data_IF_170574102373
#
_entry.id   IF_170574102373
#
_cell.length_a   1.000
_cell.length_b   1.000
_cell.length_c   1.000
_cell.angle_alpha   90.00
_cell.angle_beta   90.00
_cell.angle_gamma   90.00
#
_symmetry.space_group_name_H-M   'P 1'
#
loop_
_entity.id
_entity.type
_entity.pdbx_description
1 polymer ?
#
# COMPACT_ATOMS: atom_id res chain seq x y z
N UNK A 1 1.59 31.69 16.87
CA UNK A 1 0.66 30.33 15.62
C UNK A 1 1.80 29.63 15.54
N UNK A 2 1.93 28.47 15.77
CA UNK A 2 2.52 27.18 15.00
C UNK A 2 1.56 27.21 14.02
N UNK A 3 2.80 26.97 12.82
CA UNK A 3 2.47 26.28 12.06
C UNK A 3 2.08 24.42 12.17
N UNK A 4 1.15 23.87 12.10
CA UNK A 4 1.63 22.25 12.30
C UNK A 4 1.53 21.98 10.87
N UNK A 5 3.04 21.61 10.03
CA UNK A 5 3.09 20.69 9.20
C UNK A 5 1.84 20.51 8.62
N UNK A 6 1.27 19.79 8.08
CA UNK A 6 0.20 19.22 7.87
C UNK A 6 1.13 17.75 7.21
N UNK A 7 0.34 16.66 8.25
CA UNK A 7 1.20 15.50 7.64
C UNK A 7 1.15 15.25 6.13
N UNK A 8 0.49 15.82 5.84
CA UNK A 8 0.09 15.49 3.78
C UNK A 8 1.33 16.29 3.53
N UNK A 9 2.39 16.91 4.22
CA UNK A 9 3.08 17.92 3.06
C UNK A 9 4.21 17.59 2.82
N UNK A 10 4.62 16.67 3.32
CA UNK A 10 5.69 15.79 3.35
C UNK A 10 5.74 14.77 2.07
N UNK A 11 6.60 13.60 1.64
CA UNK A 11 6.65 13.14 0.80
C UNK A 11 6.25 11.65 1.68
N UNK A 12 6.55 11.24 3.12
CA UNK A 12 6.06 11.19 3.70
C UNK A 12 6.02 11.32 5.62
N UNK A 13 5.50 10.60 6.13
CA UNK A 13 6.00 10.66 7.35
C UNK A 13 5.49 9.31 8.58
N UNK A 14 5.61 9.41 9.55
CA UNK A 14 5.13 7.70 10.44
C UNK A 14 4.34 8.88 11.49
N UNK A 15 3.22 8.25 11.92
CA UNK A 15 2.15 8.11 12.70
C UNK A 15 2.06 7.06 14.08
N UNK A 16 2.25 7.54 14.88
CA UNK A 16 1.82 6.69 15.43
C UNK A 16 -0.14 6.43 15.58
N UNK A 17 -0.03 5.03 15.97
CA UNK A 17 -1.63 4.18 16.13
C UNK A 17 -2.16 4.01 17.49
N UNK A 18 -1.08 3.17 18.06
CA UNK A 18 -0.73 2.90 19.19
C UNK A 18 0.31 2.81 20.16
N UNK A 19 -0.09 3.56 21.54
CA UNK A 19 0.77 3.42 22.67
C UNK A 19 1.39 2.45 22.60
N UNK A 20 3.01 2.46 23.39
CA UNK A 20 3.71 1.30 24.10
C UNK A 20 2.83 0.22 24.92
N UNK A 21 2.25 0.99 25.65
CA UNK A 21 1.26 -0.12 26.45
C UNK A 21 0.26 -1.12 25.82
N UNK A 22 -0.17 -0.77 24.65
CA UNK A 22 -1.11 -1.39 24.32
C UNK A 22 -0.28 -2.61 23.13
N UNK A 23 0.52 -2.59 23.08
CA UNK A 23 1.10 -3.89 22.15
C UNK A 23 0.83 -5.12 22.20
N UNK A 24 -0.45 -5.55 21.96
CA UNK A 24 -0.44 -6.85 22.40
C UNK A 24 -0.01 -8.13 21.38
N UNK A 25 1.13 -8.72 21.90
CA UNK A 25 2.09 -10.05 21.32
C UNK A 25 1.65 -11.25 21.06
N UNK A 26 -0.23 -11.12 20.85
CA UNK A 26 -0.67 -12.34 20.64
C UNK A 26 -0.30 -13.28 19.62
N UNK A 27 0.17 -14.57 20.10
CA UNK A 27 0.69 -15.50 18.74
C UNK A 27 0.15 -15.36 17.76
N UNK A 28 0.43 -15.08 16.65
CA UNK A 28 -0.42 -14.87 15.35
C UNK A 28 0.72 -15.49 14.36
N UNK A 29 0.15 -16.23 13.13
CA UNK A 29 0.67 -16.54 12.11
C UNK A 29 0.08 -16.90 10.83
N UNK A 30 0.19 -16.75 9.60
CA UNK A 30 0.00 -16.75 8.34
C UNK A 30 0.21 -17.73 7.94
N UNK A 31 -1.20 -18.57 7.88
CA UNK A 31 -1.51 -19.96 7.50
C UNK A 31 -0.94 -20.25 5.81
N UNK A 32 -2.19 -19.04 5.00
CA UNK A 32 -1.79 -19.32 3.51
C UNK A 32 -1.60 -17.54 3.30
N UNK A 33 -0.92 -17.32 2.26
CA UNK A 33 -1.03 -15.76 1.64
C UNK A 33 -2.73 -15.68 0.69
N UNK A 34 -2.99 -14.66 1.32
CA UNK A 34 -4.20 -14.03 1.08
C UNK A 34 -4.43 -12.78 1.26
N UNK A 35 -5.52 -11.88 0.53
CA UNK A 35 -5.57 -10.63 0.82
C UNK A 35 -7.62 -10.22 1.13
N UNK A 36 -7.87 -9.61 1.83
CA UNK A 36 -9.21 -9.14 1.52
C UNK A 36 -8.95 -7.68 1.63
N UNK A 37 -10.01 -7.26 0.83
CA UNK A 37 -10.18 -5.57 0.18
C UNK A 37 -11.90 -5.64 0.78
N UNK A 38 -11.78 -4.08 0.81
CA UNK A 38 -13.14 -3.82 1.40
C UNK A 38 -13.17 -2.07 0.97
N UNK A 39 -13.76 -1.59 -0.21
CA UNK A 39 -13.96 -0.17 -0.45
C UNK A 39 -15.45 -0.07 -0.51
N UNK A 40 -15.75 1.11 0.42
CA UNK A 40 -17.28 1.70 0.93
C UNK A 40 -16.69 2.97 1.90
N UNK A 41 -17.94 3.14 2.85
CA UNK A 41 -17.81 3.68 3.46
C UNK A 41 -17.45 3.61 4.94
N UNK A 42 -16.68 4.36 5.95
CA UNK A 42 -15.57 3.83 6.83
C UNK A 42 -16.31 2.76 8.12
N UNK A 43 -15.54 1.47 8.15
CA UNK A 43 -16.19 0.53 8.84
C UNK A 43 -16.45 1.65 10.52
N UNK A 44 -17.71 1.08 10.82
CA UNK A 44 -17.69 1.46 12.11
C UNK A 44 -17.54 0.57 13.56
N UNK A 45 -16.90 0.35 13.98
CA UNK A 45 -16.08 -0.20 15.03
C UNK A 45 -17.12 0.37 16.39
N UNK A 46 -17.73 -0.61 16.94
CA UNK A 46 -18.19 0.19 17.88
C UNK A 46 -17.53 -0.98 19.15
N UNK A 47 -17.44 -0.50 20.36
CA UNK A 47 -16.42 -0.88 21.48
C UNK A 47 -17.84 -1.93 22.52
N UNK A 48 -19.00 -1.86 21.68
CA UNK A 48 -19.86 -2.49 22.31
C UNK A 48 -19.62 -4.10 21.58
N UNK A 49 -19.07 -4.83 22.40
CA UNK A 49 -18.99 -6.24 22.37
C UNK A 49 -19.28 -6.81 20.99
N UNK A 50 -19.99 -6.52 19.92
CA UNK A 50 -20.47 -6.18 18.35
C UNK A 50 -20.06 -5.32 17.53
N UNK A 51 -18.27 -5.73 17.64
CA UNK A 51 -17.46 -5.11 16.26
C UNK A 51 -17.68 -5.65 15.74
N UNK A 52 -18.06 -5.58 14.47
CA UNK A 52 -19.08 -6.25 13.20
C UNK A 52 -18.12 -5.75 12.22
N UNK A 53 -16.88 -6.44 11.82
CA UNK A 53 -16.35 -6.40 10.76
C UNK A 53 -17.15 -6.86 9.83
N UNK A 54 -16.87 -6.84 8.48
CA UNK A 54 -18.09 -7.89 7.62
C UNK A 54 -18.07 -9.10 7.77
N UNK A 55 -18.86 -9.92 7.43
CA UNK A 55 -19.12 -11.46 7.86
C UNK A 55 -17.98 -11.78 7.27
N UNK A 56 -17.51 -11.89 6.15
CA UNK A 56 -16.52 -12.11 5.03
C UNK A 56 -15.28 -12.18 5.52
N UNK A 57 -14.89 -11.04 6.14
CA UNK A 57 -13.51 -10.46 7.31
C UNK A 57 -13.21 -11.62 8.26
N UNK A 58 -14.25 -12.40 8.65
CA UNK A 58 -14.43 -13.20 9.61
C UNK A 58 -13.84 -14.64 8.86
N UNK A 59 -14.53 -15.12 7.64
CA UNK A 59 -14.18 -15.65 6.57
C UNK A 59 -12.63 -15.96 6.90
N UNK A 60 -12.33 -14.53 6.06
CA UNK A 60 -10.83 -14.42 5.85
C UNK A 60 -10.11 -14.69 6.88
N UNK A 61 -10.26 -14.18 8.10
CA UNK A 61 -9.05 -14.42 9.22
C UNK A 61 -9.58 -15.70 9.83
N UNK A 62 -10.45 -16.63 10.18
CA UNK A 62 -10.27 -17.70 9.98
C UNK A 62 -9.38 -18.46 9.02
N UNK A 63 -9.20 -18.80 7.96
CA UNK A 63 -8.80 -19.48 7.05
C UNK A 63 -7.41 -19.02 6.86
N UNK A 64 -7.16 -17.37 7.19
CA UNK A 64 -5.43 -16.78 6.90
C UNK A 64 -4.53 -17.07 8.20
N UNK A 65 -5.24 -17.20 9.62
CA UNK A 65 -4.60 -16.98 10.61
C UNK A 65 -4.78 -17.98 11.65
N UNK A 66 -3.44 -18.44 12.24
CA UNK A 66 -3.74 -19.07 13.90
C UNK A 66 -3.88 -17.88 14.67
N UNK A 67 -4.59 -18.02 15.69
CA UNK A 67 -4.91 -16.99 16.16
C UNK A 67 -5.69 -15.95 15.84
N UNK A 68 -6.08 -14.82 16.80
CA UNK A 68 -6.98 -13.70 15.93
C UNK A 68 -5.77 -12.74 15.64
N UNK A 69 -6.13 -11.91 14.52
CA UNK A 69 -5.90 -10.86 14.33
C UNK A 69 -6.26 -9.30 14.98
N UNK A 70 -7.57 -9.73 15.01
CA UNK A 70 -8.76 -8.41 15.14
C UNK A 70 -7.65 -7.39 16.87
N UNK A 71 -7.11 -8.06 17.53
CA UNK A 71 -6.35 -6.99 18.92
C UNK A 71 -5.58 -6.44 18.37
N UNK A 72 -5.05 -6.73 16.89
CA UNK A 72 -4.08 -5.92 16.29
C UNK A 72 -4.91 -4.83 15.05
N UNK A 73 -5.95 -5.17 14.33
CA UNK A 73 -6.76 -4.47 12.87
C UNK A 73 -7.60 -3.43 13.38
N UNK A 74 -8.50 -3.97 14.86
CA UNK A 74 -9.51 -2.86 15.42
C UNK A 74 -9.10 -2.00 15.94
N UNK A 75 -7.77 -1.71 16.38
CA UNK A 75 -7.15 -0.65 17.19
C UNK A 75 -6.82 0.32 15.80
N UNK A 76 -5.93 -0.44 14.85
CA UNK A 76 -5.50 0.26 13.60
C UNK A 76 -6.91 1.04 13.09
N UNK A 77 -7.77 0.30 12.28
CA UNK A 77 -9.00 0.58 11.56
C UNK A 77 -9.68 1.50 12.66
N UNK A 78 -9.81 1.97 13.99
CA UNK A 78 -9.94 2.98 14.74
C UNK A 78 -9.84 4.19 14.31
N UNK A 79 -8.27 4.14 15.05
CA UNK A 79 -7.45 5.19 14.49
C UNK A 79 -7.78 5.82 12.93
N UNK A 80 -7.53 4.69 12.01
CA UNK A 80 -7.43 5.08 10.72
C UNK A 80 -9.08 6.16 10.65
N UNK A 81 -9.92 5.65 11.15
CA UNK A 81 -11.31 6.35 10.98
C UNK A 81 -11.35 7.84 11.65
N UNK A 82 -10.75 8.03 12.47
CA UNK A 82 -10.67 9.24 13.47
C UNK A 82 -9.77 9.97 12.79
N UNK A 83 -8.83 9.47 12.28
CA UNK A 83 -7.70 10.90 11.26
C UNK A 83 -8.62 11.00 9.94
N UNK A 84 -9.12 10.14 9.25
CA UNK A 84 -10.14 10.26 7.99
C UNK A 84 -11.16 11.27 8.43
N UNK A 85 -12.00 11.08 8.81
CA UNK A 85 -12.89 11.98 9.58
C UNK A 85 -12.12 13.27 9.68
N UNK A 86 -11.28 13.14 10.65
CA UNK A 86 -10.73 14.74 10.95
C UNK A 86 -10.49 15.24 9.87
N UNK A 87 -9.95 14.62 8.42
CA UNK A 87 -9.57 15.24 7.31
C UNK A 87 -10.61 14.97 6.64
N UNK A 88 -11.46 15.33 6.50
CA UNK A 88 -13.43 15.39 5.61
C UNK A 88 -13.97 14.08 4.46
N UNK A 89 -12.74 12.83 5.17
CA UNK A 89 -13.21 11.51 4.55
C UNK A 89 -13.84 10.36 5.02
N UNK A 90 -15.06 10.19 4.41
CA UNK A 90 -16.03 9.22 4.94
C UNK A 90 -15.83 7.67 3.71
N UNK A 91 -14.95 7.93 3.05
CA UNK A 91 -14.71 6.84 2.47
C UNK A 91 -13.72 6.00 2.23
N UNK A 92 -12.89 5.33 1.88
CA UNK A 92 -11.66 4.83 1.42
C UNK A 92 -12.20 3.05 0.79
N UNK A 93 -10.09 3.15 0.54
CA UNK A 93 -10.51 1.38 -0.09
C UNK A 93 -9.56 0.79 0.60
N UNK A 94 -9.70 -0.03 1.98
CA UNK A 94 -8.89 -0.65 2.55
C UNK A 94 -8.58 -2.49 1.86
N UNK A 95 -7.35 -2.25 1.95
CA UNK A 95 -6.73 -3.86 1.37
C UNK A 95 -5.80 -4.35 3.05
N UNK A 96 -6.29 -5.22 2.97
CA UNK A 96 -5.11 -6.47 4.32
C UNK A 96 -4.65 -7.51 3.92
N UNK A 97 -3.31 -7.73 3.25
CA UNK A 97 -2.61 -8.44 2.83
C UNK A 97 -2.02 -9.50 3.77
N UNK A 98 -1.69 -10.66 3.83
CA UNK A 98 -1.51 -11.85 4.74
C UNK A 98 -0.59 -12.72 3.38
N UNK A 99 0.58 -12.58 3.84
CA UNK A 99 1.74 -13.29 2.80
C UNK A 99 2.67 -14.27 3.99
N UNK A 100 2.92 -15.55 3.23
CA UNK A 100 3.41 -16.66 4.79
C UNK A 100 5.09 -16.13 3.86
N UNK A 101 6.07 -16.69 4.62
CA UNK A 101 7.25 -16.17 4.26
C UNK A 101 7.57 -17.01 2.93
N UNK A 102 7.75 -15.87 2.07
CA UNK A 102 8.84 -16.16 1.07
C UNK A 102 10.07 -15.31 0.68
N UNK A 103 10.87 -16.29 -0.51
CA UNK A 103 11.89 -15.36 -0.88
C UNK A 103 11.52 -14.26 -2.50
N UNK A 104 10.57 -14.55 -2.64
CA UNK A 104 10.41 -13.23 -3.70
C UNK A 104 10.23 -11.80 -3.58
N UNK A 105 10.91 -11.59 -1.96
CA UNK A 105 11.34 -10.24 -1.72
C UNK A 105 12.42 -10.05 -1.14
N UNK A 106 13.14 -11.00 -1.30
CA UNK A 106 15.38 -11.02 -1.22
C UNK A 106 15.34 -9.91 -1.25
N UNK A 107 15.17 -9.65 -2.49
CA UNK A 107 15.67 -8.37 -3.08
C UNK A 107 14.77 -6.70 -3.18
N UNK A 108 14.74 -5.94 -2.56
CA UNK A 108 14.35 -4.48 -2.34
C UNK A 108 13.24 -4.59 -3.94
N UNK A 109 12.50 -4.48 -3.94
CA UNK A 109 11.91 -3.88 -5.34
C UNK A 109 11.24 -2.09 -5.22
N UNK A 110 11.67 -1.37 -5.10
CA UNK A 110 11.65 0.30 -4.84
C UNK A 110 10.93 0.38 -5.94
N UNK A 111 9.95 1.14 -5.60
CA UNK A 111 8.81 1.41 -6.52
C UNK A 111 7.97 2.74 -5.76
N UNK A 112 7.29 3.46 -6.69
CA UNK A 112 6.29 4.77 -6.75
C UNK A 112 4.87 4.22 -6.69
N UNK A 113 3.78 4.18 -6.25
CA UNK A 113 2.15 4.12 -6.17
C UNK A 113 2.30 5.07 -7.61
N UNK A 114 0.94 4.23 -8.37
CA UNK A 114 0.33 4.99 -9.66
C UNK A 114 -0.60 5.80 -8.90
N UNK A 115 -1.29 6.84 -9.49
CA UNK A 115 -2.17 7.54 -9.04
C UNK A 115 -3.66 6.55 -8.84
N UNK A 116 -4.22 6.43 -8.36
CA UNK A 116 -5.84 5.17 -8.04
C UNK A 116 -6.69 5.93 -8.83
N UNK A 117 -6.77 7.32 -8.41
CA UNK A 117 -7.99 8.00 -9.17
C UNK A 117 -7.91 8.80 -10.75
N UNK A 118 -6.53 8.38 -11.39
CA UNK A 118 -6.83 8.97 -12.64
C UNK A 118 -7.94 8.21 -13.45
N UNK A 119 -8.58 9.34 -14.19
CA UNK A 119 -9.65 9.10 -15.50
C UNK A 119 -8.82 8.51 -16.33
N UNK A 120 -7.71 8.40 -16.92
CA UNK A 120 -6.75 7.56 -17.81
C UNK A 120 -7.06 6.48 -17.81
N UNK A 121 -7.16 5.44 -18.99
CA UNK A 121 -6.55 3.88 -18.44
C UNK A 121 -5.14 3.40 -18.29
N UNK A 122 -5.74 3.05 -17.01
CA UNK A 122 -4.59 2.22 -15.63
C UNK A 122 -3.38 1.90 -16.30
N UNK A 123 -2.46 2.87 -15.80
CA UNK A 123 -1.17 3.03 -16.44
C UNK A 123 -0.46 1.20 -15.66
N UNK A 124 -0.17 0.69 -16.41
CA UNK A 124 -0.26 -0.60 -16.06
C UNK A 124 0.33 -2.14 -16.56
N UNK A 125 -1.04 -2.22 -17.71
CA UNK A 125 -0.74 -3.23 -18.71
C UNK A 125 0.32 -3.27 -19.92
N UNK A 126 1.19 -1.52 -19.76
CA UNK A 126 1.96 -1.23 -20.92
C UNK A 126 2.88 -1.07 -20.58
N UNK A 127 3.84 -1.80 -20.38
CA UNK A 127 5.52 -1.59 -19.55
C UNK A 127 6.54 -0.91 -21.12
N UNK A 128 7.12 0.50 -20.99
CA UNK A 128 7.56 0.67 -21.97
C UNK A 128 6.79 2.14 -22.75
N UNK A 129 5.91 2.09 -22.44
CA UNK A 129 4.84 3.51 -22.91
C UNK A 129 5.22 4.79 -21.72
N UNK A 130 5.69 5.52 -22.40
CA UNK A 130 5.08 7.32 -22.13
C UNK A 130 4.23 7.14 -21.34
N UNK A 131 3.93 7.39 -19.91
CA UNK A 131 2.83 7.33 -19.20
C UNK A 131 2.28 8.54 -19.65
N UNK A 132 0.79 8.35 -20.52
CA UNK A 132 0.53 9.02 -21.12
C UNK A 132 -0.92 9.77 -19.74
N UNK A 133 -0.48 10.55 -19.05
CA UNK A 133 -0.67 11.42 -17.93
C UNK A 133 -0.02 13.17 -18.33
N UNK A 134 -1.16 12.92 -18.97
CA UNK A 134 -1.68 14.78 -19.02
C UNK A 134 -1.60 14.88 -17.73
N UNK A 135 -0.63 16.00 -17.26
CA UNK A 135 -0.28 16.19 -15.69
C UNK A 135 -1.74 16.56 -15.30
N UNK A 136 -2.06 16.31 -14.55
CA UNK A 136 -3.26 16.60 -13.43
C UNK A 136 -3.39 17.64 -13.42
N UNK A 137 -4.30 18.54 -13.65
CA UNK A 137 -4.35 19.32 -13.25
C UNK A 137 -5.08 20.22 -12.17
N UNK A 138 -5.24 18.97 -11.23
CA UNK A 138 -6.06 18.95 -9.99
C UNK A 138 -5.80 17.79 -9.44
N UNK A 139 -4.54 17.76 -8.15
CA UNK A 139 -4.93 17.33 -7.22
C UNK A 139 -5.79 17.39 -6.04
N UNK A 140 -6.83 16.87 -5.96
CA UNK A 140 -7.90 16.90 -5.00
C UNK A 140 -7.68 16.86 -3.63
N UNK A 141 -6.85 16.17 -3.00
CA UNK A 141 -6.52 16.28 -1.88
C UNK A 141 -6.17 14.21 -1.68
N UNK A 142 -6.92 13.68 -2.81
CA UNK A 142 -6.85 12.39 -2.26
C UNK A 142 -5.08 11.20 -3.04
N UNK A 143 -4.57 12.17 -3.49
CA UNK A 143 -3.36 11.43 -3.89
C UNK A 143 -2.07 11.28 -2.56
N UNK A 144 -2.36 10.22 -1.95
CA UNK A 144 -2.12 9.81 -1.03
C UNK A 144 -2.35 8.55 -0.13
N UNK A 145 -1.58 7.37 0.12
CA UNK A 145 -2.25 6.05 1.02
C UNK A 145 -1.01 6.43 2.79
N UNK A 146 -1.97 5.26 3.32
CA UNK A 146 -1.38 4.86 4.52
C UNK A 146 -1.39 3.67 4.25
N UNK A 147 -0.57 3.00 4.75
CA UNK A 147 -0.19 1.55 5.18
C UNK A 147 0.61 1.49 6.72
N UNK A 148 0.54 0.36 7.20
CA UNK A 148 1.03 -0.32 8.05
C UNK A 148 1.33 -1.92 8.16
N UNK A 149 2.67 -2.38 8.93
CA UNK A 149 2.20 -3.95 9.40
C UNK A 149 2.15 -4.00 10.68
N UNK A 150 1.15 -5.13 10.91
CA UNK A 150 0.16 -5.50 12.03
C UNK A 150 1.54 -6.39 12.35
N UNK A 151 1.99 -7.38 11.51
CA UNK A 151 2.76 -8.43 11.47
C UNK A 151 4.11 -8.99 10.68
N UNK A 152 5.18 -8.81 11.06
CA UNK A 152 6.56 -8.90 10.40
C UNK A 152 6.81 -7.76 9.85
N UNK A 153 7.71 -7.14 9.22
CA UNK A 153 8.64 -6.18 9.13
C UNK A 153 7.96 -5.52 8.31
N UNK A 154 8.69 -4.04 8.47
CA UNK A 154 7.46 -2.82 7.90
C UNK A 154 8.32 -2.54 6.13
N UNK A 155 7.15 -1.82 5.86
CA UNK A 155 7.39 -1.21 4.16
C UNK A 155 8.72 -0.57 4.61
N UNK A 156 9.65 -0.72 3.65
CA UNK A 156 10.79 0.53 3.48
C UNK A 156 11.04 1.37 2.83
N UNK A 157 10.81 2.65 3.38
CA UNK A 157 11.01 3.50 2.26
C UNK A 157 12.55 4.63 2.06
N UNK A 158 13.04 5.13 1.19
CA UNK A 158 13.90 5.76 1.02
C UNK A 158 13.91 7.02 1.93
N UNK A 159 14.96 7.49 2.78
CA UNK A 159 15.16 8.48 3.85
C UNK A 159 14.66 10.21 2.64
N UNK A 160 13.88 10.65 3.44
CA UNK A 160 12.94 12.22 2.63
C UNK A 160 14.30 12.67 2.04
N UNK A 161 15.42 12.72 2.21
CA UNK A 161 16.46 13.84 1.62
C UNK A 161 16.83 13.19 0.55
N UNK A 162 16.53 11.71 0.26
CA UNK A 162 16.78 11.33 -1.26
C UNK A 162 15.75 10.81 -2.09
N UNK A 163 14.31 11.09 -1.60
CA UNK A 163 13.02 10.71 -2.49
C UNK A 163 13.56 11.28 -3.61
N UNK A 164 13.85 12.56 -4.39
CA UNK A 164 14.02 13.30 -5.56
C UNK A 164 15.19 12.88 -6.43
N UNK A 165 16.30 12.15 -5.37
CA UNK A 165 17.03 11.42 -6.38
C UNK A 165 16.89 10.03 -6.57
N UNK A 166 16.32 9.14 -5.70
CA UNK A 166 15.69 8.21 -5.93
C UNK A 166 14.76 7.89 -7.01
N UNK A 167 13.66 8.86 -6.72
CA UNK A 167 12.69 9.20 -8.28
C UNK A 167 13.35 9.28 -9.53
N UNK A 168 14.60 10.38 -9.67
CA UNK A 168 15.39 10.21 -10.44
C UNK A 168 15.76 9.18 -11.20
N UNK A 169 16.28 8.29 -10.34
CA UNK A 169 16.79 6.68 -10.80
C UNK A 169 15.77 6.04 -11.33
N UNK A 170 14.51 5.76 -10.64
CA UNK A 170 13.77 4.80 -11.23
C UNK A 170 13.37 5.51 -12.44
N UNK A 171 13.34 6.80 -12.47
CA UNK A 171 12.47 7.13 -13.88
C UNK A 171 13.67 7.00 -15.17
N UNK A 172 15.15 7.04 -14.81
CA UNK A 172 16.11 6.67 -15.60
C UNK A 172 16.02 5.52 -16.04
N UNK A 173 16.28 4.40 -15.01
CA UNK A 173 16.43 2.85 -15.32
C UNK A 173 15.02 2.71 -16.00
N UNK A 174 14.19 3.12 -15.93
CA UNK A 174 12.44 2.99 -16.34
C UNK A 174 12.78 3.43 -18.10
N UNK A 175 13.71 3.98 -18.26
CA UNK A 175 13.47 4.72 -19.52
C UNK A 175 14.66 4.30 -19.97
N UNK A 176 15.67 3.43 -19.35
CA UNK A 176 17.05 2.60 -20.38
C UNK A 176 16.35 1.12 -20.58
N UNK A 177 15.35 0.37 -19.26
CA UNK A 177 14.53 -0.94 -19.86
C UNK A 177 13.81 -0.36 -20.73
N UNK A 178 12.97 0.55 -21.32
CA UNK A 178 12.07 1.07 -22.18
C UNK A 178 12.46 0.23 -23.49
N UNK A 179 11.04 -0.48 -24.05
CA UNK A 179 11.63 -1.12 -25.48
C UNK A 179 10.26 -0.61 -26.38
N UNK A 180 10.63 -0.45 -27.82
CA UNK A 180 9.84 0.21 -28.19
C UNK A 180 8.84 -1.45 -29.09
N UNK A 181 7.99 -1.88 -28.64
CA UNK A 181 7.49 -3.14 -28.38
C UNK A 181 5.83 -2.60 -28.07
N UNK A 182 4.71 -3.10 -28.82
CA UNK A 182 3.53 -2.82 -28.38
C UNK A 182 3.04 -4.16 -27.50
N UNK A 183 3.34 -4.17 -26.10
CA UNK A 183 2.72 -5.49 -25.52
C UNK A 183 1.13 -5.28 -25.15
N UNK A 184 0.57 -6.42 -25.90
CA UNK A 184 -0.83 -6.53 -25.78
C UNK A 184 -1.03 -7.90 -24.73
N UNK A 185 0.11 -8.62 -24.73
CA UNK A 185 -0.03 -9.77 -23.30
C UNK A 185 0.81 -9.40 -21.76
N UNK A 186 -0.20 -9.96 -21.13
CA UNK A 186 -0.07 -9.37 -19.56
C UNK A 186 0.80 -10.46 -19.13
N UNK A 187 1.54 -11.15 -19.81
CA UNK A 187 2.16 -12.22 -19.87
C UNK A 187 3.57 -11.85 -20.74
N UNK A 188 3.83 -10.96 -21.30
CA UNK A 188 4.98 -10.89 -22.01
C UNK A 188 6.55 -10.97 -21.82
N UNK A 189 7.32 -11.43 -21.91
CA UNK A 189 8.67 -11.82 -21.46
C UNK A 189 9.58 -10.85 -21.55
N UNK A 190 9.28 -10.19 -22.77
CA UNK A 190 10.03 -8.54 -22.88
C UNK A 190 9.75 -8.35 -21.65
N UNK A 191 8.58 -7.49 -21.36
CA UNK A 191 7.98 -6.40 -20.21
C UNK A 191 8.44 -7.28 -19.21
N UNK A 192 8.39 -8.55 -18.58
CA UNK A 192 8.90 -8.94 -17.26
C UNK A 192 10.62 -9.09 -17.45
N UNK A 193 11.12 -9.21 -18.16
CA UNK A 193 12.45 -8.89 -18.24
C UNK A 193 13.51 -7.39 -18.14
N UNK A 194 12.23 -6.27 -18.67
CA UNK A 194 12.65 -5.55 -18.56
C UNK A 194 12.20 -4.75 -17.11
N UNK A 195 11.01 -5.01 -16.29
CA UNK A 195 10.78 -4.72 -14.87
C UNK A 195 11.51 -5.49 -13.65
N UNK A 196 12.46 -6.96 -14.73
CA UNK A 196 13.65 -7.79 -13.75
C UNK A 196 14.84 -6.60 -13.60
N UNK A 197 15.33 -6.08 -14.82
CA UNK A 197 16.17 -5.17 -15.14
C UNK A 197 15.98 -3.66 -14.37
N UNK A 198 15.02 -3.37 -14.50
CA UNK A 198 14.68 -1.98 -13.55
C UNK A 198 15.04 -2.52 -12.22
N UNK A 199 14.61 -3.46 -12.05
CA UNK A 199 14.38 -3.88 -10.31
C UNK A 199 15.77 -4.37 -9.85
N UNK A 200 16.98 -5.03 -11.07
CA UNK A 200 17.97 -5.05 -10.47
C UNK A 200 19.09 -3.40 -10.62
N UNK A 201 19.31 -2.78 -11.55
CA UNK A 201 19.56 -1.46 -11.09
C UNK A 201 19.08 -0.66 -10.03
N UNK A 202 17.85 -0.38 -9.75
CA UNK A 202 17.31 -0.01 -8.61
C UNK A 202 17.68 -0.44 -7.30
N UNK A 203 17.87 -1.73 -7.20
CA UNK A 203 18.34 -2.43 -5.80
C UNK A 203 19.73 -2.18 -5.55
N UNK A 204 20.15 -1.95 -6.85
CA UNK A 204 21.73 -1.24 -6.41
C UNK A 204 22.20 -0.07 -6.17
N UNK A 205 21.37 0.89 -7.17
CA UNK A 205 21.81 2.33 -7.42
C UNK A 205 21.31 2.95 -6.03
N UNK A 206 20.00 2.64 -5.46
CA UNK A 206 19.27 2.75 -4.27
C UNK A 206 19.94 2.22 -3.13
N UNK A 207 21.05 1.33 -2.83
CA UNK A 207 21.43 0.83 -1.77
C UNK A 207 22.16 2.12 -0.73
N UNK A 208 23.17 2.84 -1.59
CA UNK A 208 23.64 3.84 -0.71
C UNK A 208 22.92 4.59 0.32
N UNK A 209 21.54 5.04 -0.42
CA UNK A 209 20.21 5.68 0.19
C UNK A 209 20.19 5.34 1.66
N UNK A 210 20.19 4.18 1.69
CA UNK A 210 19.72 3.58 3.24
C UNK A 210 18.14 3.44 3.00
N UNK A 211 17.72 3.12 4.07
CA UNK A 211 16.14 2.89 4.31
C UNK A 211 15.78 3.07 5.55
N UNK A 212 14.36 3.75 5.73
CA UNK A 212 13.45 4.06 6.59
C UNK A 212 12.14 3.27 6.89
N UNK A 213 11.89 2.59 8.15
CA UNK A 213 10.59 1.92 8.15
C UNK A 213 9.81 2.39 9.33
N UNK A 214 8.34 2.15 9.17
CA UNK A 214 7.71 2.34 10.51
C UNK A 214 7.78 1.53 11.50
N UNK A 215 8.22 2.08 12.95
CA UNK A 215 8.12 1.03 14.11
C UNK A 215 6.53 0.30 14.33
N UNK A 216 6.77 -0.87 15.18
CA UNK A 216 5.16 -1.40 15.70
C UNK A 216 4.68 -0.02 16.06
N UNK A 217 3.42 0.04 15.93
CA UNK A 217 2.27 0.64 16.28
C UNK A 217 2.22 1.89 15.41
N UNK A 218 3.25 1.99 14.33
CA UNK A 218 3.22 2.87 13.29
C UNK A 218 2.60 2.80 12.47
N UNK A 219 2.13 3.66 11.38
CA UNK A 219 1.79 3.62 10.15
C UNK A 219 2.29 4.59 9.18
N UNK A 220 2.68 4.50 7.84
CA UNK A 220 3.25 5.88 7.27
C UNK A 220 2.24 6.35 6.22
N UNK A 221 2.21 7.58 6.44
CA UNK A 221 1.25 8.47 5.61
C UNK A 221 2.33 8.86 4.23
N UNK A 222 1.95 8.67 3.29
CA UNK A 222 2.91 8.79 1.64
C UNK A 222 1.84 9.31 0.73
N UNK A 223 2.62 10.32 -0.10
CA UNK A 223 2.13 10.87 -1.81
C UNK A 223 2.36 9.72 -2.14
N UNK A 224 1.01 9.44 -3.44
CA UNK A 224 1.30 8.40 -4.41
C UNK A 224 1.71 9.49 -5.93
N UNK A 225 1.76 8.71 -6.84
CA UNK A 225 2.16 9.24 -8.26
C UNK A 225 3.63 9.49 -8.08
N UNK A 226 4.07 8.67 -9.85
CA UNK A 226 5.68 9.35 -10.13
C UNK A 226 6.02 9.95 -9.47
N UNK A 227 5.67 11.62 -9.98
CA UNK A 227 6.26 13.13 -10.00
C UNK A 227 6.64 13.20 -8.28
N UNK A 228 5.72 12.99 -7.52
CA UNK A 228 5.65 13.32 -5.96
C UNK A 228 5.60 11.95 -4.99
N UNK A 229 5.61 11.10 -5.57
CA UNK A 229 5.28 10.06 -4.28
C UNK A 229 6.52 9.38 -3.99
N UNK A 230 6.26 8.63 -2.82
CA UNK A 230 7.46 8.23 -1.75
C UNK A 230 7.62 6.68 -2.48
N UNK A 231 9.22 6.48 -2.83
CA UNK A 231 9.77 5.87 -3.27
C UNK A 231 10.27 4.65 -1.90
N UNK A 232 9.45 3.27 -1.99
CA UNK A 232 9.29 2.73 -0.90
C UNK A 232 9.45 1.11 -1.70
N UNK A 233 9.40 -0.04 -0.53
CA UNK A 233 9.85 -1.57 -1.21
C UNK A 233 8.96 -2.30 0.07
N UNK A 234 8.57 -3.29 -0.60
CA UNK A 234 8.39 -4.14 0.41
C UNK A 234 9.70 -4.96 1.45
N UNK A 235 9.84 -5.11 2.65
CA UNK A 235 10.98 -5.77 2.96
C UNK A 235 10.98 -7.17 2.55
N UNK A 236 11.79 -7.50 2.91
CA UNK A 236 12.56 -9.32 2.83
C UNK A 236 11.94 -9.84 3.54
N UNK A 237 11.12 -10.88 2.90
CA UNK A 237 10.11 -11.94 3.97
C UNK A 237 10.53 -13.43 4.25
N UNK A 238 11.95 -13.90 4.08
CA UNK A 238 11.88 -15.14 4.19
C UNK A 238 12.67 -15.40 5.30
N UNK A 239 12.68 -14.62 6.31
CA UNK A 239 13.67 -14.81 7.40
C UNK A 239 12.46 -14.71 8.68
N UNK A 240 11.19 -14.28 8.26
CA UNK A 240 10.11 -14.25 9.62
C UNK A 240 9.71 -15.52 9.52
N UNK A 241 9.61 -16.44 10.78
CA UNK A 241 8.96 -17.30 10.75
C UNK A 241 7.10 -17.31 10.85
N UNK A 242 6.71 -16.12 11.19
CA UNK A 242 5.38 -16.09 11.48
C UNK A 242 4.32 -15.42 9.92
N UNK A 243 5.59 -15.15 9.05
CA UNK A 243 4.40 -14.29 7.79
C UNK A 243 4.81 -12.89 7.93
N UNK A 244 3.71 -11.90 7.12
CA UNK A 244 3.66 -10.81 7.26
C UNK A 244 2.18 -10.72 6.74
N UNK A 245 1.17 -9.25 7.61
CA UNK A 245 0.29 -8.97 7.56
C UNK A 245 0.52 -7.24 7.65
N UNK A 246 0.06 -6.92 6.11
CA UNK A 246 0.33 -5.90 5.62
C UNK A 246 -0.64 -4.97 5.10
N UNK A 247 -1.49 -3.72 5.44
CA UNK A 247 -2.68 -3.17 5.61
C UNK A 247 -2.40 -1.41 4.70
N UNK A 248 -3.09 -1.40 3.68
CA UNK A 248 -3.16 -0.37 3.16
C UNK A 248 -4.44 0.21 2.73
N UNK A 249 -4.91 1.44 3.30
CA UNK A 249 -5.56 2.36 3.19
C UNK A 249 -5.75 3.43 1.78
N UNK A 250 -6.33 3.06 1.06
CA UNK A 250 -6.45 4.71 0.46
C UNK A 250 -7.97 5.37 0.03
N UNK A 251 -7.41 6.64 1.11
CA UNK A 251 -8.99 7.48 1.03
C UNK A 251 -9.81 7.87 -0.15
N UNK A 252 -10.16 8.24 0.02
CA UNK A 252 -11.38 8.47 -1.65
C UNK A 252 -12.50 9.43 -1.31
N UNK A 253 -13.11 10.40 -2.18
CA UNK A 253 -14.63 10.35 -2.43
C UNK A 253 -15.17 9.07 -2.83
N UNK A 254 -16.45 9.29 -2.72
CA UNK A 254 -17.67 8.10 -2.86
C UNK A 254 -17.62 8.12 -4.35
N UNK A 255 -17.33 9.32 -5.06
CA UNK A 255 -17.64 9.08 -6.77
C UNK A 255 -16.04 8.63 -7.47
N UNK A 256 -15.06 8.92 -6.71
CA UNK A 256 -13.52 8.23 -6.84
C UNK A 256 -13.32 6.78 -6.92
N UNK A 257 -14.28 6.49 -5.39
CA UNK A 257 -14.20 5.39 -5.25
C UNK A 257 -15.12 4.08 -6.03
N UNK A 258 -16.14 4.61 -6.52
CA UNK A 258 -17.14 4.68 -7.50
C UNK A 258 -16.80 3.79 -8.97
N UNK A 259 -15.57 5.16 -9.46
CA UNK A 259 -15.19 5.11 -10.87
C UNK A 259 -14.09 3.62 -10.45
N UNK A 260 -13.36 3.98 -9.11
CA UNK A 260 -12.32 3.15 -9.49
C UNK A 260 -12.91 1.44 -9.60
N UNK A 261 -14.39 1.29 -8.78
CA UNK A 261 -14.76 0.21 -8.89
C UNK A 261 -15.15 -0.38 -10.21
N UNK A 262 -15.93 0.31 -10.80
CA UNK A 262 -16.04 0.32 -12.32
C UNK A 262 -15.12 -0.14 -13.25
N UNK A 263 -14.16 0.52 -13.13
CA UNK A 263 -12.89 0.02 -14.08
C UNK A 263 -12.68 -1.77 -14.04
N UNK A 264 -12.97 -2.54 -12.62
CA UNK A 264 -12.77 -3.56 -12.45
C UNK A 264 -14.10 -3.96 -12.74
N UNK A 265 -14.77 -3.59 -13.38
CA UNK A 265 -16.36 -4.10 -13.21
C UNK A 265 -16.75 -4.66 -12.07
N UNK A 266 -16.54 -4.19 -11.26
CA UNK A 266 -17.24 -4.09 -9.70
C UNK A 266 -18.00 -2.91 -9.61
N UNK A 267 -19.08 -3.24 -8.40
CA UNK A 267 -20.05 -2.37 -7.65
C UNK A 267 -19.56 -1.76 -6.79
N UNK A 268 -20.15 -0.66 -6.12
CA UNK A 268 -19.66 0.02 -4.73
C UNK A 268 -20.42 0.54 -3.93
N UNK A 269 -20.72 0.01 -2.27
CA UNK A 269 -19.78 -1.11 -1.69
C UNK A 269 -19.71 -1.79 -2.12
N UNK A 270 -18.39 -3.03 -1.82
CA UNK A 270 -18.07 -4.24 -2.20
C UNK A 270 -16.62 -4.57 -1.29
N UNK A 271 -17.05 -5.65 -0.75
CA UNK A 271 -15.93 -6.38 -0.07
C UNK A 271 -15.80 -7.80 -0.57
N UNK A 272 -14.55 -8.11 -0.67
CA UNK A 272 -14.05 -9.64 -1.20
C UNK A 272 -12.36 -9.86 -0.34
N UNK A 273 -12.61 -11.08 -0.39
CA UNK A 273 -11.05 -11.47 -0.47
C UNK A 273 -10.67 -13.06 -1.18
N UNK A 274 -9.47 -12.88 -1.40
CA UNK A 274 -8.90 -13.69 -2.50
C UNK A 274 -7.70 -14.56 -1.86
N UNK A 275 -7.73 -16.18 -1.67
CA UNK A 275 -6.66 -16.38 -1.57
C UNK A 275 -5.79 -17.00 -2.56
N UNK A 276 -4.50 -16.31 -2.30
CA UNK A 276 -3.45 -17.62 -2.92
C UNK A 276 -3.29 -18.66 -3.13
N UNK A 277 -3.06 -19.46 -3.70
CA UNK A 277 -2.65 -20.66 -3.42
C UNK A 277 -1.02 -20.94 -2.63
#
# INVERSE_FOLDING_TARGET
MAAVDAPFDKYFCFLNYLDDADQCQDSITVKRSAYWCYCGPLLSLSTDSNSSLPVNFYDFESHVFRGSILSRVIPFLSYIKNLLLANGFEHYFLTIRATTPTHEFDQPRWHTDELFFTKDVLPGTRLGLKSQHQKHVQNTGTDWKICTTLLGPSTLFIPASHQPSARKAQQSARHAASTDHECVSIRCVGCAAAADAVRDELATVLKPFGAEAAEIGECSVFKIGREFGAVHSEPCMSEGGSGRVFINVVPGTEDELRVLMGKWGMQFPRQWWVGGR
#
